data_IF_835540468300
#
_entry.id   IF_835540468300
#
_cell.length_a   1.000
_cell.length_b   1.000
_cell.length_c   1.000
_cell.angle_alpha   90.00
_cell.angle_beta   90.00
_cell.angle_gamma   90.00
#
_symmetry.space_group_name_H-M   'P 1'
#
loop_
_entity.id
_entity.type
_entity.pdbx_description
1 polymer ?
#
# COMPACT_ATOMS: atom_id res chain seq x y z
N UNK A 1 -1.35 15.36 -8.58
CA UNK A 1 -2.37 13.95 -8.02
C UNK A 1 -2.44 13.25 -9.74
N UNK A 2 -1.68 12.19 -9.56
CA UNK A 2 -1.78 11.29 -10.65
C UNK A 2 -3.42 10.55 -10.60
N UNK A 3 -3.52 10.23 -11.94
CA UNK A 3 -4.88 9.94 -12.62
C UNK A 3 -4.87 8.45 -11.79
N UNK A 4 -6.37 7.85 -11.47
CA UNK A 4 -6.12 6.65 -11.23
C UNK A 4 -5.63 5.14 -12.26
N UNK A 5 -5.63 5.94 -13.52
CA UNK A 5 -5.05 5.32 -14.18
C UNK A 5 -3.66 5.09 -14.59
N UNK A 6 -2.53 6.08 -13.38
CA UNK A 6 -1.26 5.77 -13.24
C UNK A 6 -0.93 4.37 -12.45
N UNK A 7 -1.67 4.36 -11.82
CA UNK A 7 -2.09 2.59 -10.75
C UNK A 7 -2.34 1.78 -11.46
N UNK A 8 -3.08 2.26 -12.08
CA UNK A 8 -3.63 0.45 -12.64
C UNK A 8 -2.38 0.44 -13.69
N UNK A 9 -1.90 1.10 -14.82
CA UNK A 9 -0.79 0.72 -15.41
C UNK A 9 -0.03 0.16 -14.95
N UNK A 10 0.52 1.14 -13.82
CA UNK A 10 1.95 0.40 -13.10
C UNK A 10 1.34 -0.66 -12.43
N UNK A 11 0.46 -0.92 -12.19
CA UNK A 11 0.27 -2.56 -11.58
C UNK A 11 0.38 -3.49 -12.44
N UNK A 12 -0.58 -3.10 -14.20
CA UNK A 12 -0.95 -3.82 -15.00
C UNK A 12 1.26 -4.57 -15.18
N UNK A 13 1.94 -3.70 -15.19
CA UNK A 13 3.54 -3.37 -15.60
C UNK A 13 4.28 -4.50 -14.64
N UNK A 14 3.78 -4.51 -13.39
CA UNK A 14 4.01 -5.46 -12.54
C UNK A 14 3.77 -6.34 -12.15
N UNK A 15 2.42 -7.27 -12.60
CA UNK A 15 2.15 -8.24 -11.89
C UNK A 15 1.65 -9.20 -13.87
N UNK A 16 2.09 -8.56 -14.49
CA UNK A 16 1.58 -8.77 -15.97
C UNK A 16 -0.36 -9.05 -16.10
N UNK A 17 -1.14 -9.48 -17.64
CA UNK A 17 -2.37 -9.31 -17.60
C UNK A 17 -3.35 -10.46 -16.87
N UNK A 18 -2.04 -11.55 -16.56
CA UNK A 18 -3.07 -12.29 -15.51
C UNK A 18 -3.70 -12.62 -14.53
N UNK A 19 -3.47 -11.51 -13.65
CA UNK A 19 -4.33 -10.94 -12.64
C UNK A 19 -5.59 -10.61 -12.71
N UNK A 20 -6.71 -10.43 -12.34
CA UNK A 20 -7.57 -9.65 -12.27
C UNK A 20 -7.34 -8.14 -12.15
N UNK A 21 -7.60 -6.93 -12.79
CA UNK A 21 -7.58 -5.85 -12.54
C UNK A 21 -8.12 -5.55 -10.98
N UNK A 22 -6.95 -4.45 -10.56
CA UNK A 22 -7.48 -4.28 -9.01
C UNK A 22 -9.28 -3.04 -9.26
N UNK A 23 -9.73 -3.32 -8.20
CA UNK A 23 -10.62 -2.08 -8.07
C UNK A 23 -10.61 -0.97 -7.98
N UNK A 24 -11.74 0.19 -8.91
CA UNK A 24 -11.10 1.55 -8.71
C UNK A 24 -11.66 2.24 -7.68
N UNK A 25 -12.22 1.42 -6.90
CA UNK A 25 -12.68 1.92 -5.04
C UNK A 25 -11.66 1.77 -4.06
N UNK A 26 -10.86 0.21 -4.67
CA UNK A 26 -9.85 -0.07 -3.53
C UNK A 26 -8.46 0.87 -3.76
N UNK A 27 -8.39 1.78 -5.20
CA UNK A 27 -7.36 2.41 -5.67
C UNK A 27 -7.32 3.67 -5.14
N UNK A 28 -8.74 4.02 -5.10
CA UNK A 28 -9.12 5.63 -4.52
C UNK A 28 -9.25 5.19 -2.77
N UNK A 29 -9.80 4.41 -2.36
CA UNK A 29 -9.14 4.35 -0.57
C UNK A 29 -7.97 4.24 -0.35
N UNK A 30 -7.12 3.55 -0.78
CA UNK A 30 -5.63 3.59 -0.48
C UNK A 30 -5.23 5.10 -0.70
N UNK A 31 -5.27 5.81 -2.15
CA UNK A 31 -5.23 7.19 -2.54
C UNK A 31 -5.50 8.05 -1.09
N UNK A 32 -7.05 7.67 -0.88
CA UNK A 32 -7.57 8.70 0.76
C UNK A 32 -6.74 8.54 1.75
N UNK A 33 -6.58 6.92 2.15
CA UNK A 33 -5.55 6.33 3.04
C UNK A 33 -3.95 7.24 3.10
N UNK A 34 -3.57 7.34 2.40
CA UNK A 34 -1.83 7.90 1.93
C UNK A 34 -1.86 9.29 2.47
N UNK A 35 -3.16 9.61 1.68
CA UNK A 35 -3.08 11.33 1.99
C UNK A 35 -3.58 11.62 3.58
N UNK A 36 -4.36 10.81 4.41
CA UNK A 36 -4.68 11.17 5.68
C UNK A 36 -3.76 10.78 6.49
N UNK A 37 -2.72 10.07 5.91
CA UNK A 37 -1.53 9.54 6.56
C UNK A 37 -0.13 10.45 6.74
N UNK A 38 -0.44 11.57 6.02
CA UNK A 38 0.42 12.51 5.08
C UNK A 38 1.34 12.05 4.94
N UNK A 39 1.15 11.16 3.69
CA UNK A 39 1.95 10.62 2.72
C UNK A 39 1.61 11.66 0.82
N UNK A 40 2.74 12.70 1.23
CA UNK A 40 2.41 13.94 -0.24
C UNK A 40 3.09 13.66 -1.05
N UNK A 41 4.50 12.87 -1.19
CA UNK A 41 4.89 12.60 -2.13
C UNK A 41 4.56 12.01 -3.48
N UNK A 42 4.67 11.96 -4.43
CA UNK A 42 3.48 11.62 -5.73
C UNK A 42 4.40 10.11 -6.03
N UNK A 43 5.74 10.23 -6.16
CA UNK A 43 6.03 8.40 -5.65
C UNK A 43 5.89 7.49 -4.25
N UNK A 44 5.54 8.04 -3.49
CA UNK A 44 5.21 7.60 -2.19
C UNK A 44 4.13 7.29 -2.06
N UNK A 45 3.26 7.93 -2.49
CA UNK A 45 1.71 7.48 -2.93
C UNK A 45 1.70 6.44 -3.89
N UNK A 46 2.19 6.78 -4.74
CA UNK A 46 2.51 5.53 -5.72
C UNK A 46 2.72 3.86 -5.49
N UNK A 47 3.93 4.42 -4.75
CA UNK A 47 4.37 2.83 -3.96
C UNK A 47 3.27 2.30 -2.36
N UNK A 48 2.64 3.62 -2.13
CA UNK A 48 1.66 2.69 -1.37
C UNK A 48 0.18 2.16 -1.43
N UNK A 49 0.09 2.70 -2.92
CA UNK A 49 -1.05 1.93 -3.62
C UNK A 49 -1.02 0.80 -3.90
N UNK A 50 0.41 0.65 -4.74
CA UNK A 50 0.91 -0.56 -5.59
C UNK A 50 0.94 -1.93 -3.74
N UNK A 51 1.82 -1.64 -2.85
CA UNK A 51 1.60 -2.55 -1.88
C UNK A 51 -0.07 -2.74 -1.35
N UNK A 52 -0.94 -1.64 -1.17
CA UNK A 52 -2.06 -2.16 -1.20
C UNK A 52 -3.17 -2.86 -1.99
N UNK A 53 -2.68 -3.13 -3.23
CA UNK A 53 -2.94 -3.76 -4.38
C UNK A 53 -2.28 -5.13 -4.66
N UNK A 54 -1.03 -4.95 -4.28
CA UNK A 54 -0.82 -6.55 -4.23
C UNK A 54 -0.61 -7.56 -3.05
N UNK A 55 -0.83 -6.98 -1.75
CA UNK A 55 -1.13 -7.45 -0.64
C UNK A 55 -2.86 -7.37 0.05
N UNK A 56 -3.22 -6.44 1.10
CA UNK A 56 -4.38 -6.34 0.87
C UNK A 56 -4.50 -4.53 1.32
N UNK A 57 -5.18 -4.80 0.22
CA UNK A 57 -5.97 -3.01 0.98
C UNK A 57 -5.91 -2.15 2.33
N UNK A 58 -6.00 -2.87 3.52
CA UNK A 58 -6.14 -2.43 4.68
C UNK A 58 -4.51 -2.81 5.38
N UNK A 59 -3.42 -2.94 4.83
CA UNK A 59 -2.20 -2.75 4.96
C UNK A 59 -1.89 -2.44 5.57
N UNK A 60 -2.00 -0.70 5.81
CA UNK A 60 -1.12 -0.07 6.35
C UNK A 60 -2.23 0.54 8.12
N UNK A 61 -3.05 -0.63 8.44
CA UNK A 61 -3.73 -0.87 9.56
C UNK A 61 -2.58 -1.75 10.72
N UNK A 62 -1.87 -2.50 9.85
CA UNK A 62 -1.04 -3.84 10.96
C UNK A 62 -0.41 -2.95 11.99
N UNK A 63 0.02 -3.29 13.18
CA UNK A 63 0.50 -3.15 13.60
C UNK A 63 1.81 -2.33 13.39
N UNK A 64 2.51 -3.16 12.79
CA UNK A 64 3.94 -2.90 12.74
C UNK A 64 4.01 -1.91 12.03
N UNK A 65 3.16 -1.43 10.75
CA UNK A 65 2.95 -0.72 9.46
C UNK A 65 3.03 0.61 10.04
N UNK A 66 1.97 0.60 11.37
CA UNK A 66 1.27 2.25 11.78
C UNK A 66 2.50 2.15 12.53
N UNK A 67 3.65 1.24 13.16
CA UNK A 67 4.36 2.18 13.49
C UNK A 67 5.32 2.67 13.49
N UNK A 68 5.91 2.14 11.89
CA UNK A 68 6.99 2.37 10.20
C UNK A 68 5.97 4.04 10.02
N UNK A 69 5.02 4.17 9.83
CA UNK A 69 3.56 4.98 9.29
C UNK A 69 3.93 6.55 10.52
N UNK A 70 3.47 6.15 11.57
CA UNK A 70 3.97 7.39 12.43
C UNK A 70 5.13 8.24 12.22
N UNK A 71 6.46 7.71 11.50
CA UNK A 71 7.40 8.38 11.77
C UNK A 71 7.46 9.36 10.03
N UNK A 72 6.69 9.20 9.74
CA UNK A 72 6.29 10.07 8.22
C UNK A 72 6.48 11.18 8.77
N UNK A 73 7.51 12.26 8.34
CA UNK A 73 7.79 13.52 8.11
C UNK A 73 8.28 14.00 6.61
N UNK A 74 8.35 15.12 6.88
CA UNK A 74 8.50 15.97 5.35
C UNK A 74 10.29 15.18 4.85
N UNK A 75 10.98 15.30 5.77
CA UNK A 75 12.14 14.48 5.56
C UNK A 75 12.40 13.40 5.46
N UNK A 76 11.05 12.39 6.00
CA UNK A 76 11.21 10.61 5.82
C UNK A 76 9.97 10.23 5.05
N UNK A 77 10.43 9.61 4.07
CA UNK A 77 9.25 9.09 2.90
C UNK A 77 8.60 7.38 3.09
N UNK A 78 7.85 7.08 2.63
CA UNK A 78 7.07 6.20 2.69
C UNK A 78 8.49 5.52 2.06
N UNK A 79 8.62 5.47 1.45
CA UNK A 79 9.40 4.79 0.46
C UNK A 79 10.98 4.02 1.51
N UNK A 80 11.50 5.54 2.43
CA UNK A 80 12.44 5.22 3.24
C UNK A 80 12.13 4.16 4.77
N UNK A 81 10.99 4.20 4.88
CA UNK A 81 10.50 3.66 6.05
C UNK A 81 9.99 2.39 6.01
N UNK A 82 9.43 2.21 4.39
CA UNK A 82 9.28 0.41 4.39
C UNK A 82 10.75 -0.14 3.34
N UNK A 83 11.76 0.60 3.00
CA UNK A 83 12.79 -0.03 2.52
C UNK A 83 13.79 -1.15 2.98
N UNK A 84 13.34 -1.24 4.25
CA UNK A 84 14.09 -2.94 5.11
C UNK A 84 13.07 -3.73 5.13
N UNK A 85 12.11 -3.52 4.52
CA UNK A 85 10.86 -4.95 4.41
C UNK A 85 11.33 -5.76 3.33
N UNK A 86 11.39 -7.00 3.74
CA UNK A 86 11.55 -8.08 2.60
C UNK A 86 10.30 -8.64 1.71
N UNK A 87 10.25 -9.27 1.00
CA UNK A 87 9.01 -9.91 0.52
C UNK A 87 7.65 -10.88 1.43
N UNK A 88 8.90 -11.52 1.92
CA UNK A 88 8.83 -12.42 3.31
C UNK A 88 7.84 -11.48 4.50
N UNK A 89 8.21 -9.99 4.89
CA UNK A 89 7.52 -9.41 5.91
C UNK A 89 6.29 -9.09 5.37
N UNK A 90 6.13 -8.88 4.11
CA UNK A 90 4.64 -8.39 3.44
C UNK A 90 3.98 -9.36 3.59
N UNK A 91 4.15 -10.44 2.91
CA UNK A 91 3.63 -11.69 2.70
C UNK A 91 2.93 -12.45 4.37
N UNK A 92 3.68 -12.10 5.71
CA UNK A 92 3.35 -12.15 6.16
C UNK A 92 2.07 -11.28 7.04
N UNK A 93 2.47 -9.97 7.09
CA UNK A 93 1.19 -8.82 7.34
C UNK A 93 -0.11 -9.26 6.06
N UNK A 94 0.23 -9.69 5.20
CA UNK A 94 -1.04 -10.42 4.57
C UNK A 94 -1.78 -11.37 5.32
N UNK A 95 -0.95 -12.07 5.66
CA UNK A 95 -1.53 -13.20 6.12
C UNK A 95 -2.22 -12.69 7.38
N UNK A 96 -1.55 -12.36 8.26
CA UNK A 96 -1.91 -11.90 9.88
C UNK A 96 -3.34 -11.01 9.64
N UNK A 97 -3.32 -10.03 8.67
CA UNK A 97 -4.33 -9.32 8.61
C UNK A 97 -5.51 -10.36 8.33
N UNK A 98 -5.39 -11.03 7.24
CA UNK A 98 -6.46 -12.19 6.84
C UNK A 98 -7.39 -12.93 7.57
N UNK A 99 -5.93 -13.07 8.46
CA UNK A 99 -6.79 -14.29 9.67
C UNK A 99 -7.59 -13.22 10.43
N UNK A 100 -7.20 -12.29 10.91
CA UNK A 100 -7.89 -10.89 11.88
C UNK A 100 -9.22 -10.91 11.69
N UNK A 101 -9.05 -10.90 10.06
CA UNK A 101 -10.90 -10.77 9.66
C UNK A 101 -11.83 -12.23 9.92
N UNK A 102 -11.33 -12.78 9.74
CA UNK A 102 -12.36 -14.63 9.88
C UNK A 102 -12.41 -14.78 10.94
N UNK A 103 -11.78 -13.70 12.36
CA UNK A 103 -12.36 -14.11 13.91
C UNK A 103 -13.22 -13.16 14.37
N UNK A 104 -13.94 -12.33 13.60
CA UNK A 104 -14.78 -11.55 13.73
C UNK A 104 -16.25 -11.66 12.97
#
# INVERSE_FOLDING_TARGET
MPSINTYLRAWHHMVGDDRAPPSLLDVDSLISAAQELGIEREKDILLFVLHGLLFTVDFYQHPEIRQKLARIRPNLSYEELTNDMEDDDWARIDRELKERRHVT
#
